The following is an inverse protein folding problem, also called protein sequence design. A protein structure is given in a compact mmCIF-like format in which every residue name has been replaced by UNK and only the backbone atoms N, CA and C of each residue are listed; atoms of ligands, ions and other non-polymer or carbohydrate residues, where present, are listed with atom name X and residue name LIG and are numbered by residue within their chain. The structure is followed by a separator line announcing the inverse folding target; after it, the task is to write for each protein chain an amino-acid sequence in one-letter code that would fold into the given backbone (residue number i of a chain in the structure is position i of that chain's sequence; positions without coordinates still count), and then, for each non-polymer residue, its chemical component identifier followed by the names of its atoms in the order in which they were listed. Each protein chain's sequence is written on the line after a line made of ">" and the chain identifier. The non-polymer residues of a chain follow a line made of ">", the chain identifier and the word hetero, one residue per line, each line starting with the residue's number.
data_IF_324225537157
#
_entry.id   IF_324225537157
#
_cell.length_a   1.000
_cell.length_b   1.000
_cell.length_c   1.000
_cell.angle_alpha   90.00
_cell.angle_beta   90.00
_cell.angle_gamma   90.00
#
_symmetry.space_group_name_H-M   'P 1'
#
loop_
_entity.id
_entity.type
_entity.pdbx_description
1 polymer ?
#
# COMPACT_ATOMS: atom_id res chain seq x y z
N UNK A 1 48.60 52.18 -18.50
CA UNK A 1 49.59 51.78 -17.71
C UNK A 1 49.59 50.44 -17.14
N UNK A 2 50.48 49.91 -17.58
CA UNK A 2 51.56 49.27 -17.38
C UNK A 2 51.72 47.40 -17.06
N UNK A 3 51.97 46.96 -18.09
CA UNK A 3 53.19 45.89 -17.97
C UNK A 3 52.91 44.65 -16.65
N UNK A 4 53.21 43.37 -16.40
CA UNK A 4 54.10 42.57 -17.41
C UNK A 4 53.67 41.14 -16.13
N UNK A 5 53.55 40.08 -17.05
CA UNK A 5 54.44 39.08 -17.45
C UNK A 5 54.99 37.83 -15.99
N UNK A 6 54.70 36.24 -15.91
CA UNK A 6 55.38 35.52 -16.48
C UNK A 6 54.71 33.84 -15.71
N UNK A 7 54.03 32.91 -16.37
CA UNK A 7 54.63 32.25 -17.66
C UNK A 7 55.34 31.22 -16.31
N UNK A 8 55.03 30.21 -16.99
CA UNK A 8 55.91 28.54 -17.08
C UNK A 8 54.92 27.06 -16.13
N UNK A 9 54.36 26.05 -17.27
CA UNK A 9 54.18 24.65 -16.85
C UNK A 9 55.51 23.96 -17.06
N UNK A 10 55.43 22.79 -17.35
CA UNK A 10 55.29 21.47 -16.55
C UNK A 10 56.83 20.63 -16.40
N UNK A 11 57.19 19.26 -15.96
CA UNK A 11 56.33 18.14 -16.97
C UNK A 11 56.09 16.86 -15.79
N UNK A 12 55.68 15.81 -16.61
CA UNK A 12 55.01 14.69 -16.36
C UNK A 12 56.61 13.63 -16.09
N UNK A 13 56.50 12.43 -15.40
CA UNK A 13 56.71 11.59 -14.97
C UNK A 13 56.39 10.14 -14.26
N UNK A 14 56.12 9.06 -14.21
CA UNK A 14 55.67 7.74 -14.48
C UNK A 14 57.18 6.85 -14.59
N UNK A 15 57.30 5.80 -14.27
CA UNK A 15 56.52 4.68 -13.11
C UNK A 15 57.64 3.56 -12.75
N UNK A 16 57.59 2.87 -11.66
CA UNK A 16 57.71 1.24 -11.45
C UNK A 16 57.71 0.90 -9.94
N UNK A 17 56.85 -0.13 -9.23
CA UNK A 17 57.07 -1.47 -10.19
C UNK A 17 57.50 -2.71 -8.75
N UNK A 18 57.01 -3.93 -8.65
CA UNK A 18 57.46 -4.94 -8.03
C UNK A 18 57.66 -5.11 -6.07
N UNK A 19 57.31 -5.62 -5.57
CA UNK A 19 57.39 -7.37 -5.76
C UNK A 19 56.67 -8.26 -4.67
N UNK A 20 55.91 -9.48 -5.01
CA UNK A 20 55.04 -10.40 -4.45
C UNK A 20 55.87 -10.96 -3.48
N UNK A 21 55.21 -12.19 -2.73
CA UNK A 21 55.48 -13.28 -2.30
C UNK A 21 54.01 -13.91 -1.42
N UNK A 22 53.53 -14.98 -1.58
CA UNK A 22 53.39 -16.57 -1.60
C UNK A 22 53.41 -16.93 -0.74
N UNK A 23 52.09 -18.24 -0.61
CA UNK A 23 52.54 -19.27 0.02
C UNK A 23 52.28 -20.01 1.59
N UNK A 24 50.98 -20.05 1.93
CA UNK A 24 51.41 -21.65 2.28
C UNK A 24 49.76 -22.72 2.39
N UNK A 25 50.24 -23.50 1.71
CA UNK A 25 49.25 -24.78 1.96
C UNK A 25 50.10 -25.93 2.63
N UNK A 26 48.95 -26.41 3.77
CA UNK A 26 49.10 -27.94 4.31
C UNK A 26 47.31 -28.25 3.98
N UNK A 27 47.92 -29.70 3.92
CA UNK A 27 46.51 -30.82 3.55
C UNK A 27 46.84 -32.23 4.66
N UNK A 28 45.63 -32.72 4.50
CA UNK A 28 45.30 -33.99 4.85
C UNK A 28 44.80 -34.38 6.24
N UNK A 29 43.76 -34.75 6.96
CA UNK A 29 44.01 -36.42 7.00
C UNK A 29 42.78 -36.75 7.25
N UNK A 30 42.28 -37.81 6.81
CA UNK A 30 40.96 -38.59 7.14
C UNK A 30 40.01 -39.26 7.95
N UNK A 31 39.09 -39.34 8.34
CA UNK A 31 38.63 -40.44 8.91
C UNK A 31 36.53 -40.77 8.96
N UNK A 32 36.38 -41.75 8.41
CA UNK A 32 34.71 -41.55 8.34
C UNK A 32 33.68 -42.55 9.52
N UNK A 33 33.21 -42.49 9.30
CA UNK A 33 32.15 -43.24 10.19
C UNK A 33 30.88 -43.51 9.62
N UNK A 34 30.17 -44.06 8.89
CA UNK A 34 28.90 -44.25 8.64
C UNK A 34 28.48 -45.04 10.34
N UNK A 35 27.05 -44.59 10.56
CA UNK A 35 26.48 -45.53 11.71
C UNK A 35 24.79 -45.11 11.18
N UNK A 36 24.22 -46.22 10.54
CA UNK A 36 22.70 -46.00 10.31
C UNK A 36 22.29 -46.88 11.49
N UNK A 37 21.38 -46.02 12.35
CA UNK A 37 20.25 -46.93 13.28
C UNK A 37 18.46 -46.51 13.14
N UNK A 38 18.51 -47.61 12.27
CA UNK A 38 16.90 -48.54 13.00
C UNK A 38 15.67 -47.51 13.97
N UNK A 39 14.82 -46.92 13.09
CA UNK A 39 13.65 -46.55 13.78
C UNK A 39 12.71 -48.08 14.65
N UNK A 40 12.30 -47.62 16.02
CA UNK A 40 11.75 -48.56 16.61
C UNK A 40 10.45 -47.10 17.45
N UNK A 41 9.49 -48.13 16.79
CA UNK A 41 7.84 -48.01 17.32
C UNK A 41 7.83 -48.22 18.65
N UNK A 42 6.89 -47.56 19.47
CA UNK A 42 6.33 -48.02 20.56
C UNK A 42 5.22 -47.23 20.90
N UNK A 43 4.04 -48.51 20.45
CA UNK A 43 2.73 -47.42 20.79
C UNK A 43 1.90 -48.14 22.29
N UNK A 44 1.61 -46.95 23.09
CA UNK A 44 0.97 -47.13 23.93
C UNK A 44 -0.09 -46.47 24.04
N UNK A 45 -1.35 -47.17 23.64
CA UNK A 45 -2.88 -47.06 23.91
C UNK A 45 -3.22 -46.51 25.36
N UNK A 46 -3.78 -45.27 25.75
CA UNK A 46 -4.99 -45.59 26.92
C UNK A 46 -5.77 -44.67 26.73
N UNK A 47 -7.58 -45.64 27.21
CA UNK A 47 -8.64 -44.68 27.69
C UNK A 47 -9.35 -43.95 28.48
N UNK A 48 -10.43 -43.24 28.07
CA UNK A 48 -11.65 -42.93 28.79
C UNK A 48 -11.31 -42.85 30.22
N UNK A 49 -11.86 -41.85 30.91
CA UNK A 49 -13.36 -41.73 31.88
C UNK A 49 -13.78 -40.25 31.92
N UNK A 50 -15.27 -40.19 31.35
CA UNK A 50 -16.08 -39.19 31.31
C UNK A 50 -16.47 -38.98 32.88
N UNK A 51 -16.47 -37.67 33.15
CA UNK A 51 -17.43 -37.78 34.61
C UNK A 51 -18.41 -35.81 34.00
N UNK A 52 -19.64 -36.07 34.22
CA UNK A 52 -20.39 -34.74 34.20
C UNK A 52 -21.22 -33.86 34.65
N UNK A 53 -20.30 -33.09 35.12
CA UNK A 53 -21.57 -32.26 36.18
C UNK A 53 -21.87 -30.67 35.51
N UNK A 54 -23.38 -31.19 35.37
CA UNK A 54 -24.07 -29.57 34.65
C UNK A 54 -23.71 -28.18 35.67
N UNK A 55 -23.35 -27.21 35.14
CA UNK A 55 -24.27 -25.85 36.06
C UNK A 55 -23.55 -24.79 34.52
N UNK A 56 -24.94 -24.05 34.32
CA UNK A 56 -24.75 -23.06 33.55
C UNK A 56 -24.21 -21.78 34.03
N UNK A 57 -23.71 -21.04 33.29
CA UNK A 57 -23.96 -19.31 33.69
C UNK A 57 -23.03 -18.62 32.97
N UNK A 58 -23.64 -17.69 32.04
CA UNK A 58 -23.32 -16.38 31.03
C UNK A 58 -22.09 -15.88 31.41
N UNK A 59 -21.69 -15.54 31.02
CA UNK A 59 -20.34 -14.51 30.33
C UNK A 59 -19.44 -14.24 29.18
N UNK A 60 -18.99 -13.33 28.67
CA UNK A 60 -17.91 -12.86 27.91
C UNK A 60 -17.11 -13.82 27.13
N UNK A 61 -17.41 -13.75 25.94
CA UNK A 61 -16.51 -14.21 24.87
C UNK A 61 -15.30 -13.50 24.48
N UNK A 62 -14.28 -13.57 25.33
CA UNK A 62 -12.90 -13.28 25.17
C UNK A 62 -12.42 -14.10 23.87
N UNK A 63 -12.33 -13.82 22.60
CA UNK A 63 -11.50 -14.79 21.73
C UNK A 63 -10.36 -14.72 21.36
N UNK A 64 -9.67 -15.09 22.33
CA UNK A 64 -8.28 -16.15 21.99
C UNK A 64 -7.83 -17.08 21.28
N UNK A 65 -8.05 -17.12 19.73
CA UNK A 65 -7.59 -17.91 19.07
C UNK A 65 -5.78 -17.72 18.76
N UNK A 66 -5.98 -18.80 19.25
CA UNK A 66 -4.42 -19.76 18.84
C UNK A 66 -4.51 -20.43 17.51
N UNK A 67 -3.59 -19.53 16.47
CA UNK A 67 -3.74 -20.75 15.66
C UNK A 67 -2.22 -21.22 15.14
N UNK A 68 -1.99 -22.52 15.92
CA UNK A 68 -0.83 -22.93 15.09
C UNK A 68 -1.48 -23.97 13.51
N UNK A 69 -1.52 -23.18 12.78
CA UNK A 69 -1.53 -23.96 11.32
C UNK A 69 -0.15 -24.39 10.43
N UNK A 70 0.20 -25.86 10.80
CA UNK A 70 1.08 -26.04 9.75
C UNK A 70 1.26 -26.36 8.27
N UNK A 71 1.48 -25.85 7.59
CA UNK A 71 0.96 -26.07 5.82
C UNK A 71 2.54 -26.79 5.50
N UNK A 72 2.56 -28.21 5.24
CA UNK A 72 3.67 -28.61 4.47
C UNK A 72 3.22 -29.20 3.42
N UNK A 73 3.80 -27.83 2.32
CA UNK A 73 3.97 -28.32 0.90
C UNK A 73 4.41 -29.23 0.24
N UNK A 74 4.39 -30.66 0.37
CA UNK A 74 4.79 -31.94 -0.67
C UNK A 74 4.88 -31.78 -1.97
N UNK A 75 5.96 -31.74 -2.73
CA UNK A 75 5.66 -31.34 -4.46
C UNK A 75 5.57 -33.27 -4.64
N UNK A 76 4.33 -33.71 -5.05
CA UNK A 76 4.24 -34.94 -5.48
C UNK A 76 4.35 -34.86 -6.97
N UNK A 77 5.50 -34.74 -7.56
CA UNK A 77 5.80 -35.39 -9.19
C UNK A 77 5.01 -36.25 -9.83
N UNK A 78 3.61 -36.44 -10.81
CA UNK A 78 3.09 -37.41 -11.36
C UNK A 78 2.91 -37.22 -12.52
N UNK A 79 4.01 -37.94 -13.10
CA UNK A 79 3.90 -37.97 -14.41
C UNK A 79 2.09 -38.11 -15.40
N UNK A 80 1.60 -37.27 -15.92
CA UNK A 80 0.20 -37.78 -16.16
C UNK A 80 0.39 -37.24 -17.96
N UNK A 81 0.12 -38.53 -18.87
CA UNK A 81 0.07 -38.61 -20.32
C UNK A 81 -0.81 -37.96 -20.48
N UNK A 82 -0.64 -37.20 -21.89
CA UNK A 82 -1.18 -35.79 -22.93
C UNK A 82 -2.23 -36.95 -23.65
N UNK A 83 -3.06 -36.73 -23.50
CA UNK A 83 -4.32 -36.88 -24.46
C UNK A 83 -4.47 -35.34 -25.56
N UNK A 84 -3.79 -35.45 -26.17
CA UNK A 84 -4.60 -34.37 -27.59
C UNK A 84 -5.69 -34.45 -27.99
N UNK A 85 -6.90 -33.50 -27.33
CA UNK A 85 -8.23 -32.77 -27.68
C UNK A 85 -7.82 -31.44 -27.72
N UNK A 86 -8.31 -30.94 -29.05
CA UNK A 86 -8.09 -29.61 -29.38
C UNK A 86 -9.67 -29.56 -29.13
N UNK A 87 -9.89 -28.69 -27.52
CA UNK A 87 -10.06 -27.90 -27.11
C UNK A 87 -10.52 -26.73 -27.43
N UNK A 88 -11.38 -25.92 -28.30
CA UNK A 88 -10.94 -24.48 -28.87
C UNK A 88 -11.44 -23.84 -27.11
N UNK A 89 -10.40 -23.34 -26.62
CA UNK A 89 -9.79 -22.53 -26.01
C UNK A 89 -10.94 -21.54 -26.01
N UNK A 90 -12.11 -20.78 -25.57
CA UNK A 90 -12.39 -19.45 -25.86
C UNK A 90 -11.84 -18.71 -24.92
N UNK A 91 -10.99 -17.63 -25.71
CA UNK A 91 -10.37 -16.36 -25.14
C UNK A 91 -10.84 -16.15 -24.06
N UNK A 92 -10.47 -16.61 -23.21
CA UNK A 92 -10.91 -15.94 -21.56
C UNK A 92 -10.97 -14.58 -22.01
N UNK A 93 -11.85 -13.32 -21.14
CA UNK A 93 -12.01 -12.08 -21.72
C UNK A 93 -11.34 -12.09 -20.35
N UNK A 94 -10.54 -11.31 -20.40
CA UNK A 94 -8.87 -11.18 -19.64
C UNK A 94 -9.42 -9.59 -19.42
N UNK A 95 -10.49 -9.15 -19.40
CA UNK A 95 -10.88 -8.15 -18.46
C UNK A 95 -11.29 -7.88 -17.16
N UNK A 96 -11.10 -7.60 -16.47
CA UNK A 96 -11.16 -7.17 -15.16
C UNK A 96 -12.53 -6.82 -14.75
N UNK A 97 -13.80 -7.82 -14.03
CA UNK A 97 -15.08 -7.53 -13.95
C UNK A 97 -15.47 -6.48 -12.78
N UNK A 98 -16.43 -5.10 -13.55
CA UNK A 98 -17.03 -4.30 -12.31
C UNK A 98 -17.96 -5.53 -11.39
N UNK A 99 -17.60 -5.38 -10.12
CA UNK A 99 -18.04 -6.16 -8.45
C UNK A 99 -18.75 -4.42 -7.84
N UNK A 100 -19.85 -4.84 -7.35
CA UNK A 100 -20.47 -3.80 -6.44
C UNK A 100 -20.31 -4.56 -5.29
N UNK A 101 -20.68 -3.75 -4.51
CA UNK A 101 -20.15 -3.95 -3.08
C UNK A 101 -21.78 -4.33 -2.20
N UNK A 102 -21.72 -5.05 -1.32
CA UNK A 102 -22.81 -5.98 -1.09
C UNK A 102 -23.61 -4.63 0.29
N UNK A 103 -22.73 -3.75 0.32
CA UNK A 103 -23.55 -2.56 1.46
C UNK A 103 -24.05 -1.48 0.59
N UNK A 104 -25.13 -1.86 -0.45
CA UNK A 104 -26.12 -1.27 -1.63
C UNK A 104 -26.44 0.37 -0.96
N UNK A 105 -25.99 1.22 -0.91
CA UNK A 105 -26.62 2.54 -0.67
C UNK A 105 -27.26 3.31 -1.99
N UNK A 106 -28.64 3.02 -1.95
CA UNK A 106 -29.63 3.93 -2.88
C UNK A 106 -29.34 3.63 -4.77
N UNK A 107 -29.81 3.87 -5.11
CA UNK A 107 -29.98 4.28 -6.51
C UNK A 107 -29.82 5.97 -6.80
N UNK A 108 -28.48 6.56 -6.22
CA UNK A 108 -28.22 7.53 -6.44
C UNK A 108 -28.00 7.75 -7.96
N UNK A 109 -28.16 9.28 -8.45
CA UNK A 109 -27.98 9.28 -9.68
C UNK A 109 -26.35 9.91 -9.81
N UNK A 110 -25.52 10.47 -8.85
CA UNK A 110 -24.50 10.94 -9.21
C UNK A 110 -23.56 9.72 -8.88
N UNK A 111 -22.59 9.64 -9.98
CA UNK A 111 -21.60 8.90 -9.84
C UNK A 111 -20.36 9.01 -10.29
N UNK A 112 -18.88 8.83 -9.00
CA UNK A 112 -18.03 9.48 -9.13
C UNK A 112 -16.94 7.83 -9.40
N UNK A 113 -16.17 7.95 -10.20
CA UNK A 113 -14.64 6.56 -10.36
C UNK A 113 -13.70 7.44 -9.81
N UNK A 114 -13.15 6.20 -8.83
CA UNK A 114 -11.89 7.11 -8.56
C UNK A 114 -10.88 6.22 -8.41
N UNK A 115 -9.74 6.18 -8.87
CA UNK A 115 -8.50 5.33 -9.54
C UNK A 115 -7.47 5.15 -8.23
N UNK A 116 -6.83 4.43 -7.77
CA UNK A 116 -5.61 4.82 -7.11
C UNK A 116 -4.67 3.71 -7.83
N UNK A 117 -3.61 4.10 -7.87
CA UNK A 117 -2.43 3.03 -8.78
C UNK A 117 -1.02 3.76 -9.21
N UNK A 118 -0.91 2.70 -8.17
CA UNK A 118 1.00 2.28 -8.00
C UNK A 118 1.59 2.46 -9.35
N UNK A 119 1.99 3.22 -10.41
CA UNK A 119 2.35 3.24 -11.82
C UNK A 119 4.21 2.32 -12.23
N UNK A 120 4.53 2.03 -11.16
CA UNK A 120 6.17 1.46 -10.87
C UNK A 120 7.05 2.25 -12.04
N UNK A 121 7.70 3.48 -11.20
CA UNK A 121 8.81 3.98 -11.53
C UNK A 121 9.84 4.11 -12.34
N UNK A 122 10.01 4.13 -13.47
CA UNK A 122 11.06 4.26 -14.26
C UNK A 122 12.21 3.64 -13.53
N UNK A 123 12.87 4.79 -12.61
CA UNK A 123 14.52 4.49 -11.99
C UNK A 123 13.95 3.18 -11.14
N UNK A 124 12.79 3.18 -10.23
CA UNK A 124 12.56 2.63 -9.58
C UNK A 124 12.52 1.30 -9.93
N UNK A 125 12.11 1.12 -10.80
CA UNK A 125 12.23 -0.42 -11.64
C UNK A 125 13.66 -0.98 -12.12
N UNK A 126 14.10 0.06 -12.46
CA UNK A 126 15.42 -0.18 -13.14
C UNK A 126 16.74 -0.80 -11.88
N UNK A 127 15.98 0.73 -10.50
CA UNK A 127 17.27 0.10 -9.20
C UNK A 127 16.67 -1.36 -8.73
N UNK A 128 15.41 -2.18 -8.93
CA UNK A 128 14.94 -3.29 -8.48
C UNK A 128 14.49 -4.32 -9.60
N UNK A 129 15.78 -4.33 -10.85
CA UNK A 129 15.54 -5.69 -11.78
C UNK A 129 15.28 -6.78 -11.44
N UNK A 130 15.98 -7.32 -9.76
CA UNK A 130 15.34 -8.50 -9.13
C UNK A 130 14.61 -9.23 -9.10
N UNK A 131 13.54 -7.84 -8.77
CA UNK A 131 11.97 -8.13 -8.64
C UNK A 131 11.05 -8.64 -10.19
N UNK A 132 11.82 -8.28 -11.14
CA UNK A 132 11.02 -8.56 -12.61
C UNK A 132 12.09 -9.08 -13.42
N UNK A 133 12.94 -10.18 -12.71
CA UNK A 133 13.55 -11.22 -13.41
C UNK A 133 13.19 -11.95 -14.69
N UNK A 134 11.53 -12.69 -14.12
CA UNK A 134 10.95 -13.12 -15.48
C UNK A 134 10.17 -12.90 -16.07
N UNK A 135 10.26 -10.88 -16.27
CA UNK A 135 9.72 -10.18 -17.15
C UNK A 135 10.82 -9.66 -18.14
N UNK A 136 10.56 -10.05 -19.70
CA UNK A 136 11.10 -9.42 -20.98
C UNK A 136 11.42 -7.56 -20.72
N UNK A 137 12.62 -7.56 -20.71
CA UNK A 137 13.11 -5.73 -20.67
C UNK A 137 12.17 -4.83 -21.26
N UNK A 138 11.48 -5.55 -22.66
CA UNK A 138 10.78 -4.98 -23.74
C UNK A 138 9.28 -4.30 -22.97
N UNK A 139 9.17 -4.69 -21.82
CA UNK A 139 7.91 -4.59 -20.86
C UNK A 139 7.88 -4.05 -20.00
N UNK A 140 8.99 -3.34 -19.57
CA UNK A 140 9.38 -2.58 -18.74
C UNK A 140 9.59 -1.45 -19.04
N UNK A 141 9.85 -1.19 -20.55
CA UNK A 141 10.27 -0.31 -20.69
C UNK A 141 8.90 0.54 -20.73
N UNK A 142 9.17 2.61 -20.31
CA UNK A 142 8.50 3.18 -20.06
C UNK A 142 7.66 3.34 -21.55
N UNK A 143 7.72 3.45 -22.62
CA UNK A 143 7.59 3.62 -23.92
C UNK A 143 6.24 2.65 -24.59
N UNK A 144 6.45 1.44 -23.61
CA UNK A 144 5.32 0.11 -23.52
C UNK A 144 4.77 0.33 -22.26
N UNK A 145 4.96 0.64 -21.91
CA UNK A 145 3.96 0.83 -20.31
C UNK A 145 3.00 2.02 -20.37
N UNK A 146 3.67 3.63 -20.26
CA UNK A 146 3.07 4.17 -20.63
C UNK A 146 1.44 3.90 -21.65
N UNK A 147 1.59 3.04 -22.62
CA UNK A 147 0.52 3.02 -23.35
C UNK A 147 -0.02 1.99 -23.25
N UNK A 148 -0.26 1.37 -22.12
CA UNK A 148 -1.60 0.40 -21.57
C UNK A 148 -1.41 0.70 -20.16
N UNK A 149 -1.20 1.73 -19.81
CA UNK A 149 -1.08 2.84 -18.46
C UNK A 149 -2.27 3.39 -18.87
N UNK A 150 -2.21 4.23 -20.05
CA UNK A 150 -2.99 5.63 -20.93
C UNK A 150 -4.30 4.43 -21.11
N UNK A 151 -4.01 3.32 -21.86
CA UNK A 151 -5.23 2.17 -21.84
C UNK A 151 -6.27 1.53 -21.09
N UNK A 152 -5.77 1.67 -20.25
CA UNK A 152 -6.02 1.37 -18.63
C UNK A 152 -7.46 2.65 -18.44
N UNK A 153 -6.13 3.70 -18.13
CA UNK A 153 -7.46 5.22 -17.92
C UNK A 153 -8.63 5.46 -19.01
N UNK A 154 -8.36 5.37 -20.15
CA UNK A 154 -9.39 5.24 -20.88
C UNK A 154 -10.72 4.14 -21.03
N UNK A 155 -10.00 2.66 -20.50
CA UNK A 155 -10.96 1.42 -20.48
C UNK A 155 -11.90 1.94 -19.20
N UNK A 156 -11.32 2.86 -18.14
CA UNK A 156 -11.94 3.15 -16.67
C UNK A 156 -12.71 4.28 -16.61
N UNK A 157 -12.37 5.05 -17.58
CA UNK A 157 -12.85 6.46 -17.54
C UNK A 157 -12.86 7.16 -15.96
N UNK A 158 -12.11 7.54 -15.09
CA UNK A 158 -12.04 7.70 -13.68
C UNK A 158 -12.56 9.58 -13.79
N UNK A 159 -13.11 9.63 -12.57
CA UNK A 159 -13.51 11.02 -12.23
C UNK A 159 -12.20 11.71 -11.59
N UNK A 160 -11.44 11.29 -10.94
CA UNK A 160 -9.70 11.23 -10.24
C UNK A 160 -9.04 10.04 -10.10
N UNK A 161 -7.85 10.29 -10.03
CA UNK A 161 -6.99 9.37 -10.04
C UNK A 161 -5.57 9.68 -8.95
N UNK A 162 -5.80 9.51 -8.42
CA UNK A 162 -4.28 9.04 -7.54
C UNK A 162 -3.03 8.12 -7.84
N UNK A 163 -2.10 8.49 -8.13
CA UNK A 163 -0.88 7.38 -9.07
C UNK A 163 0.36 7.72 -7.56
N UNK A 164 0.80 6.76 -7.58
CA UNK A 164 1.97 6.54 -6.80
C UNK A 164 3.27 6.13 -7.68
N UNK A 165 4.51 6.49 -6.95
CA UNK A 165 6.20 6.04 -7.98
C UNK A 165 5.95 7.41 -9.34
N UNK A 166 5.48 8.17 -9.61
CA UNK A 166 5.00 9.10 -10.57
C UNK A 166 6.78 9.34 -10.56
N UNK A 167 7.79 9.18 -11.96
CA UNK A 167 8.80 9.93 -12.02
C UNK A 167 8.99 10.59 -13.26
N UNK A 168 7.65 9.98 -14.30
CA UNK A 168 7.33 10.69 -15.55
C UNK A 168 6.30 11.47 -15.77
N UNK A 169 6.02 12.41 -14.65
CA UNK A 169 5.22 13.49 -14.73
C UNK A 169 4.83 14.10 -16.07
N UNK A 170 6.12 14.82 -16.61
CA UNK A 170 5.54 15.50 -17.49
C UNK A 170 4.83 15.24 -18.74
N UNK A 171 5.46 13.63 -19.25
CA UNK A 171 4.84 12.81 -19.97
C UNK A 171 3.58 11.98 -19.95
N UNK A 172 3.18 11.99 -18.83
CA UNK A 172 2.02 11.39 -18.18
C UNK A 172 0.99 12.69 -18.21
N UNK A 173 1.49 14.16 -17.72
CA UNK A 173 0.45 14.87 -17.96
C UNK A 173 0.38 15.46 -19.30
N UNK A 174 1.27 15.50 -19.73
CA UNK A 174 1.34 16.02 -21.43
C UNK A 174 -0.34 14.92 -22.17
N UNK A 175 -0.15 13.45 -21.64
CA UNK A 175 -1.12 12.65 -22.53
C UNK A 175 -2.41 12.64 -21.69
N UNK A 176 -2.56 12.71 -20.52
CA UNK A 176 -3.84 13.23 -19.52
C UNK A 176 -4.29 14.39 -20.39
N UNK A 177 -3.65 15.60 -19.98
CA UNK A 177 -4.35 16.89 -21.00
C UNK A 177 -5.10 16.64 -22.02
N UNK A 178 -4.23 16.30 -23.32
CA UNK A 178 -5.36 15.58 -24.33
C UNK A 178 -6.48 14.96 -23.95
N UNK A 179 -6.48 13.70 -23.07
CA UNK A 179 -7.98 13.21 -22.45
C UNK A 179 -8.90 14.30 -21.63
N UNK A 180 -8.39 15.45 -21.42
CA UNK A 180 -9.56 16.51 -20.47
C UNK A 180 -9.22 16.51 -19.44
N UNK A 181 -7.92 15.70 -18.50
CA UNK A 181 -7.34 15.94 -17.60
C UNK A 181 -6.58 16.81 -16.94
N UNK A 182 -6.62 17.41 -15.95
CA UNK A 182 -5.54 18.22 -15.06
C UNK A 182 -5.09 17.27 -13.99
N UNK A 183 -3.51 18.04 -13.76
CA UNK A 183 -2.96 17.24 -12.68
C UNK A 183 -1.86 18.50 -12.17
N UNK A 184 -1.51 17.41 -10.66
CA UNK A 184 -0.70 18.57 -9.60
C UNK A 184 0.24 16.93 -9.19
N UNK A 185 1.41 17.23 -8.85
CA UNK A 185 2.73 16.51 -8.68
C UNK A 185 3.31 16.54 -6.93
N UNK A 186 3.51 15.99 -6.21
CA UNK A 186 4.71 16.67 -5.70
C UNK A 186 5.57 15.30 -5.25
N UNK A 187 6.59 15.74 -5.44
CA UNK A 187 8.26 15.25 -5.89
C UNK A 187 8.27 14.54 -4.43
N UNK A 188 8.86 13.32 -4.01
CA UNK A 188 9.21 12.85 -2.98
C UNK A 188 10.39 13.98 -2.48
N UNK A 189 11.19 14.04 -1.40
CA UNK A 189 12.36 14.86 -1.37
C UNK A 189 13.61 14.25 -1.12
N UNK A 190 14.50 14.92 -1.05
CA UNK A 190 16.04 14.22 -1.25
C UNK A 190 16.15 14.27 -2.44
N UNK A 191 17.11 12.77 -2.85
CA UNK A 191 17.67 12.07 -4.28
C UNK A 191 16.28 11.08 -4.92
N UNK A 192 15.29 11.17 -4.50
CA UNK A 192 13.72 10.10 -4.95
C UNK A 192 13.80 11.04 -5.78
N UNK A 193 13.49 10.16 -7.02
CA UNK A 193 12.93 10.66 -8.41
C UNK A 193 11.61 10.81 -8.75
N UNK A 194 11.27 10.00 -8.23
CA UNK A 194 9.41 9.76 -8.17
C UNK A 194 8.82 10.47 -7.00
N UNK A 195 7.12 10.85 -7.08
CA UNK A 195 6.29 11.25 -6.10
C UNK A 195 4.97 10.74 -6.11
N UNK A 196 3.87 11.56 -5.36
CA UNK A 196 2.75 11.18 -6.05
C UNK A 196 2.03 12.41 -6.68
N UNK A 197 1.10 11.87 -7.85
CA UNK A 197 0.17 12.88 -8.05
C UNK A 197 -0.79 12.73 -8.34
N UNK A 198 -2.25 13.56 -8.42
CA UNK A 198 -3.66 13.65 -8.50
C UNK A 198 -3.87 14.06 -9.88
N UNK A 199 -4.96 13.42 -10.47
CA UNK A 199 -5.03 14.08 -12.07
C UNK A 199 -6.66 13.86 -11.63
N UNK A 200 -7.07 15.01 -12.06
CA UNK A 200 -9.09 14.84 -12.23
C UNK A 200 -9.68 15.42 -13.90
N UNK A 201 -10.77 14.79 -14.01
CA UNK A 201 -11.44 15.05 -15.06
C UNK A 201 -11.93 16.77 -15.25
N UNK A 202 -11.06 17.61 -15.67
CA UNK A 202 -11.82 19.16 -15.74
C UNK A 202 -13.19 19.33 -15.82
N UNK A 203 -13.68 18.44 -16.81
CA UNK A 203 -15.07 18.83 -17.37
C UNK A 203 -16.17 17.90 -16.08
N UNK A 204 -15.62 17.58 -14.77
CA UNK A 204 -16.49 16.79 -14.07
C UNK A 204 -15.93 17.60 -12.63
N UNK A 205 -15.01 18.08 -12.64
CA UNK A 205 -14.31 18.76 -10.93
C UNK A 205 -13.32 20.07 -11.46
N UNK A 206 -13.66 20.95 -10.28
CA UNK A 206 -13.11 22.12 -10.22
C UNK A 206 -12.22 22.05 -8.56
N UNK A 207 -10.78 22.50 -8.90
CA UNK A 207 -9.97 21.81 -7.69
C UNK A 207 -10.24 23.40 -6.95
N UNK A 208 -10.82 23.23 -5.24
CA UNK A 208 -10.69 24.35 -4.63
C UNK A 208 -9.60 24.60 -3.65
N UNK A 209 -8.85 23.60 -3.31
CA UNK A 209 -7.50 23.82 -2.55
C UNK A 209 -6.41 22.44 -3.04
N UNK A 210 -5.55 22.72 -2.73
CA UNK A 210 -4.12 21.88 -2.95
C UNK A 210 -3.34 21.85 -1.48
N UNK A 211 -3.10 20.77 -0.94
CA UNK A 211 -1.94 20.93 0.58
C UNK A 211 -1.24 19.62 -0.05
N UNK A 212 0.00 20.23 0.24
CA UNK A 212 0.90 18.56 0.35
C UNK A 212 1.93 18.67 1.56
N UNK A 213 2.26 17.85 1.95
CA UNK A 213 3.38 17.31 3.60
C UNK A 213 4.28 16.56 3.11
N UNK A 214 5.65 17.44 2.98
CA UNK A 214 6.91 16.88 3.40
C UNK A 214 7.12 16.25 4.13
N UNK A 215 7.34 14.75 4.76
CA UNK A 215 7.03 14.48 5.96
C UNK A 215 8.89 14.41 6.57
N UNK A 216 9.73 15.20 6.08
CA UNK A 216 10.92 14.69 6.30
C UNK A 216 10.76 16.17 7.14
N UNK A 217 10.26 17.00 7.07
CA UNK A 217 9.91 18.10 8.08
C UNK A 217 9.35 17.80 9.69
N UNK A 218 9.17 16.06 9.50
CA UNK A 218 8.37 15.95 10.55
C UNK A 218 9.66 14.70 11.39
N UNK A 219 11.04 14.44 10.67
CA UNK A 219 11.93 13.83 10.74
C UNK A 219 11.09 12.21 10.14
N UNK A 220 10.12 12.22 9.64
CA UNK A 220 9.53 10.73 9.03
C UNK A 220 10.05 10.60 7.51
N UNK A 221 11.27 10.68 7.26
CA UNK A 221 11.92 10.68 5.73
C UNK A 221 10.85 11.16 4.94
N UNK A 222 11.46 10.96 3.73
CA UNK A 222 11.99 12.09 2.29
C UNK A 222 10.09 11.63 2.04
N UNK A 223 9.25 10.73 2.06
CA UNK A 223 8.01 10.02 1.53
C UNK A 223 6.74 11.42 1.38
N UNK A 224 6.13 11.82 0.66
CA UNK A 224 4.71 12.94 0.58
C UNK A 224 3.66 12.35 0.43
N UNK A 225 2.57 13.60 1.00
CA UNK A 225 1.54 12.88 0.48
C UNK A 225 0.45 14.22 -0.30
N UNK A 226 0.01 14.56 -0.74
CA UNK A 226 -1.43 15.17 -1.70
C UNK A 226 -2.55 15.08 -0.97
N UNK A 227 -3.25 16.08 -0.80
CA UNK A 227 -4.66 16.57 -0.17
C UNK A 227 -5.42 17.53 -1.22
N UNK A 228 -6.12 17.53 -1.67
CA UNK A 228 -6.91 17.83 -2.48
C UNK A 228 -8.68 18.40 -2.63
N UNK A 229 -9.20 19.45 -2.39
CA UNK A 229 -10.71 19.89 -2.11
C UNK A 229 -10.90 19.94 -3.35
N UNK A 230 -12.10 19.07 -3.78
CA UNK A 230 -13.05 19.38 -5.36
C UNK A 230 -14.28 19.18 -5.14
N UNK A 231 -14.70 20.47 -6.11
CA UNK A 231 -15.92 21.32 -5.77
C UNK A 231 -16.71 19.63 -7.23
N UNK A 232 -18.05 20.04 -7.54
CA UNK A 232 -18.43 18.58 -8.56
C UNK A 232 -18.70 19.91 -9.34
N UNK A 233 -18.86 19.48 -10.75
CA UNK A 233 -19.78 20.80 -11.71
C UNK A 233 -21.25 19.71 -12.03
N UNK A 234 -22.06 20.20 -11.37
CA UNK A 234 -23.16 20.01 -11.57
C UNK A 234 -23.63 20.09 -12.96
N UNK A 235 -24.35 19.33 -13.79
CA UNK A 235 -24.78 19.91 -15.12
C UNK A 235 -26.03 20.36 -14.72
N UNK A 236 -26.65 21.61 -14.79
CA UNK A 236 -28.12 21.93 -14.56
C UNK A 236 -28.59 21.43 -15.76
N UNK A 237 -29.70 20.31 -15.48
CA UNK A 237 -30.60 19.95 -16.99
C UNK A 237 -31.64 20.73 -16.59
N UNK A 238 -31.88 22.30 -16.93
CA UNK A 238 -32.12 23.12 -17.22
C UNK A 238 -33.31 22.97 -18.35
N UNK A 239 -34.31 22.84 -17.76
CA UNK A 239 -35.71 21.90 -18.70
C UNK A 239 -37.01 22.32 -17.97
N UNK A 240 -36.87 22.68 -16.88
CA UNK A 240 -38.06 23.49 -16.36
C UNK A 240 -38.19 24.50 -15.59
N UNK A 241 -38.46 25.72 -16.06
CA UNK A 241 -38.77 26.53 -16.20
C UNK A 241 -40.01 26.66 -15.27
N UNK A 242 -40.33 27.16 -13.94
CA UNK A 242 -40.79 27.83 -13.26
C UNK A 242 -41.02 28.08 -11.96
N UNK A 243 -40.47 29.19 -11.35
CA UNK A 243 -41.17 29.68 -9.98
C UNK A 243 -39.67 29.56 -8.70
N UNK A 244 -39.35 30.29 -8.13
CA UNK A 244 -39.10 30.92 -6.75
C UNK A 244 -38.86 29.78 -5.80
N UNK A 245 -37.30 30.11 -5.70
CA UNK A 245 -36.56 30.14 -4.31
C UNK A 245 -35.36 29.75 -4.72
N UNK A 246 -34.11 31.22 -4.77
CA UNK A 246 -33.36 31.31 -5.09
C UNK A 246 -32.39 30.81 -3.49
N UNK A 247 -32.37 29.13 -3.12
CA UNK A 247 -31.74 28.48 -2.70
C UNK A 247 -30.28 28.01 -3.50
N UNK A 248 -29.28 29.19 -3.46
CA UNK A 248 -28.13 28.75 -4.04
C UNK A 248 -27.71 26.87 -4.02
N UNK A 249 -28.20 26.23 -4.77
CA UNK A 249 -27.55 24.46 -4.95
C UNK A 249 -25.83 24.57 -4.53
N UNK A 250 -25.19 24.70 -3.78
CA UNK A 250 -24.33 24.81 -2.93
C UNK A 250 -23.92 23.51 -4.01
N UNK A 251 -22.79 23.36 -5.26
CA UNK A 251 -22.08 22.12 -5.84
C UNK A 251 -21.51 21.23 -4.61
N UNK A 252 -21.39 19.79 -4.67
CA UNK A 252 -21.39 19.01 -3.82
C UNK A 252 -19.57 19.49 -3.83
N UNK A 253 -18.70 19.23 -2.70
CA UNK A 253 -17.62 19.27 -2.81
C UNK A 253 -16.97 18.15 -1.67
N UNK A 254 -15.71 17.67 -1.61
CA UNK A 254 -14.60 16.57 -1.41
C UNK A 254 -13.84 16.59 -1.34
N UNK A 255 -13.02 16.14 -0.66
CA UNK A 255 -11.21 15.73 -0.19
C UNK A 255 -11.12 14.82 -0.79
N UNK A 256 -9.93 14.66 -1.21
CA UNK A 256 -9.07 13.96 -1.81
C UNK A 256 -7.73 13.24 -0.81
N UNK A 257 -7.15 12.33 -0.43
CA UNK A 257 -5.94 12.62 -0.37
C UNK A 257 -4.93 11.32 -0.89
N UNK A 258 -3.61 11.56 -1.47
CA UNK A 258 -3.12 10.08 -2.09
C UNK A 258 -1.75 10.49 -1.45
N UNK A 259 -1.39 9.17 -0.70
CA UNK A 259 0.10 9.14 -0.23
C UNK A 259 0.78 7.80 -0.36
N UNK A 260 2.15 8.01 -0.19
CA UNK A 260 2.98 6.53 -1.00
C UNK A 260 3.73 6.70 0.92
N UNK A 261 3.27 5.43 1.71
CA UNK A 261 3.62 5.13 2.86
C UNK A 261 5.34 4.78 2.82
N UNK A 262 5.87 4.90 3.49
CA UNK A 262 7.44 4.20 3.39
C UNK A 262 7.84 2.73 3.27
N UNK A 263 8.38 2.39 2.59
CA UNK A 263 8.15 0.64 2.03
C UNK A 263 9.01 -0.23 2.65
N UNK A 264 10.05 0.56 4.12
CA UNK A 264 10.76 -0.49 5.06
C UNK A 264 9.73 -0.93 5.88
N UNK A 265 10.01 -2.30 5.71
CA UNK A 265 9.02 -3.03 6.83
C UNK A 265 9.32 -2.94 8.63
N UNK A 266 10.78 -2.65 8.50
CA UNK A 266 11.30 -2.43 9.49
C UNK A 266 10.83 -1.07 10.74
N UNK A 267 10.36 -0.24 10.04
CA UNK A 267 9.71 1.24 10.46
C UNK A 267 8.59 1.57 10.89
N UNK A 268 7.63 0.36 11.61
CA UNK A 268 6.21 0.98 11.34
C UNK A 268 6.23 2.49 12.67
N UNK A 269 7.07 2.72 13.31
CA UNK A 269 7.16 3.98 14.10
C UNK A 269 7.20 4.71 12.78
N UNK A 270 7.97 5.32 11.51
CA UNK A 270 7.78 6.20 10.92
C UNK A 270 5.99 5.84 9.84
N UNK A 271 6.05 4.72 10.06
CA UNK A 271 5.10 4.85 9.26
C UNK A 271 3.70 5.10 9.64
N UNK A 272 3.78 4.78 10.53
CA UNK A 272 2.34 5.12 11.79
C UNK A 272 2.20 7.08 11.68
N UNK A 273 3.60 7.47 12.14
CA UNK A 273 3.82 8.85 11.90
C UNK A 273 3.54 9.49 10.36
N UNK A 274 3.73 9.02 9.61
CA UNK A 274 3.25 9.24 8.23
C UNK A 274 1.51 8.89 8.12
N UNK A 275 0.97 8.32 8.35
CA UNK A 275 -0.52 8.01 8.42
C UNK A 275 -0.68 8.78 9.50
N UNK A 276 -0.70 9.17 10.49
CA UNK A 276 -1.19 10.17 11.33
C UNK A 276 -1.33 11.07 10.82
N UNK A 277 -0.38 12.15 10.29
CA UNK A 277 -0.02 13.21 10.08
C UNK A 277 -1.12 13.66 8.66
N UNK A 278 -0.71 12.55 7.95
CA UNK A 278 -1.87 12.58 6.90
C UNK A 278 -3.40 12.69 7.32
N UNK A 279 -4.20 11.86 7.88
CA UNK A 279 -5.11 11.88 8.90
C UNK A 279 -5.61 13.00 9.57
N UNK A 280 -4.35 13.73 10.14
CA UNK A 280 -4.72 14.56 10.99
C UNK A 280 -5.03 16.03 9.45
N UNK A 281 -4.11 16.11 8.80
CA UNK A 281 -4.22 17.03 7.85
C UNK A 281 -5.58 16.57 7.09
N UNK A 282 -6.26 15.28 6.82
CA UNK A 282 -7.35 15.30 6.00
C UNK A 282 -8.80 15.42 6.84
N UNK A 283 -8.93 15.15 8.20
CA UNK A 283 -9.88 15.76 9.42
C UNK A 283 -9.71 16.96 9.20
N UNK A 284 -8.94 17.80 9.40
CA UNK A 284 -8.55 19.56 9.49
C UNK A 284 -9.16 20.00 8.51
N UNK A 285 -8.65 19.44 6.95
CA UNK A 285 -9.29 19.70 5.67
C UNK A 285 -10.62 19.83 5.55
N UNK A 286 -10.82 18.46 5.87
CA UNK A 286 -12.33 18.36 5.90
C UNK A 286 -13.29 19.11 6.56
N UNK A 287 -13.10 19.84 7.74
CA UNK A 287 -13.51 20.39 8.92
C UNK A 287 -13.49 21.77 8.29
N UNK A 288 -12.21 22.72 8.15
CA UNK A 288 -12.08 23.39 7.33
C UNK A 288 -13.26 24.03 6.17
N UNK A 289 -13.20 23.11 5.28
CA UNK A 289 -14.39 23.26 3.76
C UNK A 289 -15.76 22.65 4.63
N UNK A 290 -16.36 22.26 5.10
CA UNK A 290 -17.63 22.70 5.99
C UNK A 290 -18.08 20.83 5.90
N UNK A 291 -17.01 20.28 7.04
CA UNK A 291 -16.90 18.64 6.97
C UNK A 291 -17.61 18.37 5.62
N UNK A 292 -16.73 18.25 4.58
CA UNK A 292 -16.89 17.54 3.57
C UNK A 292 -16.44 15.94 3.24
N UNK A 293 -17.14 15.11 2.80
CA UNK A 293 -16.83 13.71 2.52
C UNK A 293 -15.40 13.87 2.32
N UNK A 294 -14.54 12.61 2.89
CA UNK A 294 -13.33 12.06 2.60
C UNK A 294 -12.66 11.30 1.78
N UNK A 295 -11.81 10.80 0.71
CA UNK A 295 -11.71 9.72 0.10
C UNK A 295 -10.17 9.76 0.53
N UNK A 296 -9.37 8.78 0.83
CA UNK A 296 -8.14 8.74 1.28
C UNK A 296 -7.45 7.36 0.06
N UNK A 297 -6.64 7.21 -0.88
CA UNK A 297 -6.30 6.64 -1.44
C UNK A 297 -4.49 6.60 -1.56
N UNK A 298 -3.92 5.82 -1.82
CA UNK A 298 -2.09 5.42 -1.71
C UNK A 298 -2.00 3.84 -1.50
N UNK A 299 -0.45 3.93 -1.77
CA UNK A 299 -0.12 2.58 -1.22
C UNK A 299 0.49 2.88 0.21
N UNK A 300 -0.37 2.46 0.97
CA UNK A 300 0.57 1.98 2.61
C UNK A 300 1.67 1.16 3.23
N UNK A 301 1.99 0.45 1.93
CA UNK A 301 2.62 -0.24 2.30
C UNK A 301 2.86 -1.24 3.69
N UNK A 302 1.51 -1.48 3.10
CA UNK A 302 0.56 -1.98 4.69
C UNK A 302 0.02 -3.30 4.59
N UNK A 303 -0.17 -4.37 5.18
CA UNK A 303 -1.21 -5.42 4.54
C UNK A 303 -2.58 -5.90 5.53
N UNK A 304 -3.51 -6.27 5.28
CA UNK A 304 -5.03 -6.11 5.74
C UNK A 304 -4.82 -6.41 7.21
N UNK A 305 -4.31 -7.93 7.65
CA UNK A 305 -3.80 -8.30 9.06
C UNK A 305 -2.93 -7.48 9.72
N UNK A 306 -2.28 -6.21 9.63
CA UNK A 306 -1.39 -5.75 9.98
C UNK A 306 -2.37 -4.68 11.25
N UNK A 307 -1.36 -3.91 12.47
CA UNK A 307 -1.78 -3.22 13.15
C UNK A 307 -2.12 -1.99 12.37
N UNK A 308 -1.55 -1.16 11.29
CA UNK A 308 -1.63 -0.32 10.84
C UNK A 308 -2.92 -0.76 10.10
N UNK A 309 -3.79 -1.34 9.65
CA UNK A 309 -4.76 -1.99 9.05
C UNK A 309 -6.08 -1.47 10.43
N UNK A 310 -5.69 -2.06 11.61
CA UNK A 310 -6.35 -1.93 12.39
C UNK A 310 -6.96 -0.46 13.31
N UNK A 311 -5.50 0.30 12.52
CA UNK A 311 -5.49 1.95 13.44
C UNK A 311 -6.84 2.37 12.61
N UNK A 312 -6.49 2.37 11.09
CA UNK A 312 -7.53 2.79 10.03
C UNK A 312 -9.02 2.56 10.69
N UNK A 313 -9.11 1.19 10.70
CA UNK A 313 -10.48 0.79 10.79
C UNK A 313 -11.19 0.75 12.10
N UNK A 314 -10.08 0.78 13.28
CA UNK A 314 -10.88 0.97 14.29
C UNK A 314 -10.55 2.31 15.27
N UNK A 315 -9.86 3.29 14.57
CA UNK A 315 -9.84 5.08 14.92
C UNK A 315 -9.07 4.75 16.06
N UNK A 316 -8.56 3.57 17.05
CA UNK A 316 -7.11 3.49 18.10
C UNK A 316 -6.40 2.78 17.58
N UNK A 317 -5.31 2.32 18.07
CA UNK A 317 -4.47 1.81 18.37
C UNK A 317 -3.39 2.30 19.62
N UNK A 318 -3.70 0.76 20.47
CA UNK A 318 -2.10 1.24 21.36
C UNK A 318 -0.82 -0.07 20.67
N UNK A 319 -0.34 1.12 20.47
CA UNK A 319 1.19 0.71 19.73
C UNK A 319 1.98 -0.20 20.70
N UNK A 320 1.79 0.23 22.10
CA UNK A 320 2.61 -0.69 23.25
C UNK A 320 2.13 -2.64 23.10
N UNK A 321 1.30 -2.80 22.28
CA UNK A 321 0.59 -4.40 22.11
C UNK A 321 1.51 -4.91 21.13
N UNK A 322 1.78 -3.64 20.13
CA UNK A 322 3.13 -4.25 18.73
C UNK A 322 4.52 -3.93 18.79
N UNK A 323 5.15 -5.10 18.23
CA UNK A 323 6.23 -4.86 17.45
C UNK A 323 6.28 -4.14 16.57
N UNK A 324 7.16 -2.68 16.92
CA UNK A 324 7.27 -1.78 15.78
C UNK A 324 7.86 -2.49 14.04
N UNK A 325 8.27 -3.23 14.03
CA UNK A 325 8.69 -3.90 12.87
C UNK A 325 7.79 -5.13 12.35
N UNK A 326 6.22 -4.95 12.77
CA UNK A 326 5.31 -5.77 12.93
C UNK A 326 3.80 -4.97 12.25
N UNK A 327 4.29 -3.73 12.34
CA UNK A 327 3.00 -3.10 12.58
C UNK A 327 2.37 -2.94 10.96
N UNK A 328 3.33 -3.02 9.91
CA UNK A 328 2.68 -3.21 8.91
C UNK A 328 2.19 -4.28 8.21
N UNK A 329 2.53 -5.59 8.88
CA UNK A 329 2.75 -6.83 8.74
C UNK A 329 3.00 -7.62 7.00
N UNK A 330 4.03 -6.56 6.91
CA UNK A 330 4.79 -6.84 5.62
C UNK A 330 5.84 -8.51 5.67
N UNK A 331 6.12 -8.33 6.64
CA UNK A 331 7.19 -9.48 7.32
C UNK A 331 6.32 -10.89 7.85
N UNK A 332 5.85 -11.20 6.52
CA UNK A 332 5.17 -12.42 7.53
C UNK A 332 6.35 -13.37 8.70
N UNK A 333 5.79 -14.00 9.49
CA UNK A 333 6.76 -14.65 10.36
C UNK A 333 7.41 -15.91 9.88
N UNK A 334 8.52 -15.49 9.02
CA UNK A 334 9.58 -16.56 8.73
C UNK A 334 10.08 -17.44 10.26
N UNK A 335 9.08 -18.69 10.28
CA UNK A 335 9.42 -19.76 11.48
C UNK A 335 9.84 -19.45 13.09
N UNK A 336 9.06 -19.93 13.75
CA UNK A 336 9.60 -19.91 15.04
C UNK A 336 10.88 -19.88 15.77
N UNK A 337 10.95 -18.59 15.73
CA UNK A 337 12.10 -18.20 17.19
C UNK A 337 10.91 -17.86 17.75
N UNK A 338 11.06 -19.07 19.05
CA UNK A 338 10.57 -18.66 20.30
C UNK A 338 9.73 -17.36 20.93
N UNK A 339 8.75 -17.26 20.74
CA UNK A 339 8.15 -16.12 21.10
C UNK A 339 8.19 -15.98 22.30
N UNK A 340 9.47 -14.95 22.95
CA UNK A 340 9.28 -14.91 24.31
C UNK A 340 8.57 -13.70 24.94
N UNK A 341 7.54 -13.94 25.19
CA UNK A 341 6.61 -12.98 25.63
C UNK A 341 6.69 -11.41 26.55
N UNK A 342 8.23 -12.18 27.31
CA UNK A 342 8.96 -11.59 28.23
C UNK A 342 9.68 -10.39 27.60
N UNK A 343 10.08 -10.43 26.64
CA UNK A 343 10.92 -9.26 25.64
C UNK A 343 9.25 -8.03 25.38
N UNK A 344 9.33 -6.89 26.07
CA UNK A 344 8.33 -6.13 26.08
C UNK A 344 8.63 -5.64 24.92
N UNK A 345 7.46 -5.43 23.87
CA UNK A 345 7.29 -4.56 22.74
C UNK A 345 7.70 -3.07 23.07
N UNK A 346 8.87 -3.00 23.12
CA UNK A 346 9.38 -1.85 23.95
C UNK A 346 9.87 -0.75 23.03
N UNK A 347 9.19 -0.01 22.57
CA UNK A 347 9.42 1.69 21.59
C UNK A 347 10.36 2.17 22.73
N UNK A 348 11.58 2.85 22.08
CA UNK A 348 12.55 4.14 21.93
C UNK A 348 11.13 5.47 22.67
N UNK A 349 11.63 6.13 23.16
CA UNK A 349 10.81 7.48 23.32
C UNK A 349 10.56 8.14 22.23
N UNK A 350 11.87 7.95 21.39
CA UNK A 350 12.34 9.09 20.09
C UNK A 350 10.98 8.03 19.04
N UNK A 351 10.68 6.49 19.06
CA UNK A 351 9.85 5.96 18.47
C UNK A 351 8.48 6.14 18.58
N UNK A 352 8.34 6.20 19.83
CA UNK A 352 6.91 6.73 20.29
C UNK A 352 6.67 8.17 19.56
N UNK A 353 7.61 9.16 19.86
CA UNK A 353 7.37 10.57 19.12
C UNK A 353 7.16 10.76 17.71
N UNK A 354 7.93 9.82 17.24
CA UNK A 354 7.87 9.57 15.75
C UNK A 354 6.42 9.34 15.26
N UNK A 355 6.01 8.01 15.85
CA UNK A 355 4.84 7.37 15.53
C UNK A 355 3.82 8.44 15.78
N UNK A 356 3.50 8.77 17.48
CA UNK A 356 2.06 9.59 17.90
C UNK A 356 2.20 11.38 17.53
N UNK A 357 3.59 11.55 17.49
CA UNK A 357 3.86 13.18 18.12
C UNK A 357 3.74 13.61 18.92
N UNK A 358 3.43 13.17 20.31
CA UNK A 358 2.85 13.30 21.40
C UNK A 358 3.94 12.25 22.79
N UNK A 359 4.55 11.35 22.11
CA UNK A 359 5.31 9.95 22.73
C UNK A 359 4.31 9.00 23.88
N UNK A 360 2.97 9.52 23.53
CA UNK A 360 1.83 8.59 24.14
C UNK A 360 1.71 7.30 23.47
N UNK A 361 1.22 5.99 24.03
CA UNK A 361 1.07 4.99 23.74
C UNK A 361 0.06 4.64 23.07
N UNK A 362 -1.14 5.68 22.74
CA UNK A 362 -2.30 5.28 22.21
C UNK A 362 -2.36 6.18 20.81
N UNK A 363 -2.69 5.95 20.26
CA UNK A 363 -2.58 6.51 18.48
C UNK A 363 -4.72 6.56 18.31
N UNK A 364 -4.86 7.72 18.05
CA UNK A 364 -6.60 8.05 17.55
C UNK A 364 -6.63 8.96 16.52
N UNK A 365 -7.68 8.71 15.99
CA UNK A 365 -8.15 9.12 14.71
C UNK A 365 -10.08 9.41 14.50
N UNK A 366 -10.13 10.45 14.34
CA UNK A 366 -11.48 10.83 14.18
C UNK A 366 -12.81 10.05 13.12
N UNK A 367 -11.78 10.02 11.65
CA UNK A 367 -12.59 9.66 10.59
C UNK A 367 -12.65 8.13 10.81
N UNK A 368 -14.16 8.14 10.29
CA UNK A 368 -14.79 6.53 10.37
C UNK A 368 -14.98 5.87 8.65
N UNK A 369 -13.20 5.42 8.63
CA UNK A 369 -13.20 5.51 7.53
C UNK A 369 -13.45 3.59 7.19
N UNK A 370 -14.00 3.31 5.92
CA UNK A 370 -14.13 2.09 5.08
C UNK A 370 -13.22 1.89 3.54
N UNK A 371 -12.40 0.74 3.88
CA UNK A 371 -12.39 0.56 2.57
C UNK A 371 -13.12 0.23 1.52
N UNK A 372 -12.90 0.86 0.16
CA UNK A 372 -13.98 0.57 -0.72
C UNK A 372 -13.60 -0.89 -1.25
N UNK A 373 -12.47 -1.37 -0.77
CA UNK A 373 -12.44 -3.09 -1.19
C UNK A 373 -12.82 -3.86 -0.54
N UNK A 374 -13.23 -3.97 1.02
CA UNK A 374 -13.81 -4.71 1.92
C UNK A 374 -15.11 -5.63 1.96
N UNK A 375 -15.45 -4.20 1.23
CA UNK A 375 -17.15 -4.48 1.22
C UNK A 375 -17.88 -5.61 0.07
N UNK A 376 -16.81 -5.46 -1.28
CA UNK A 376 -16.66 -6.16 -2.14
C UNK A 376 -16.84 -7.72 -2.29
N UNK A 377 -17.56 -8.58 -2.84
CA UNK A 377 -17.90 -9.55 -2.88
C UNK A 377 -17.17 -10.89 -3.95
N UNK A 378 -16.53 -12.01 -3.18
CA UNK A 378 -15.44 -12.84 -3.96
C UNK A 378 -15.24 -13.90 -3.35
N UNK A 379 -14.33 -14.64 -3.67
CA UNK A 379 -14.11 -16.23 -2.81
C UNK A 379 -13.20 -16.20 -2.22
N UNK A 380 -12.29 -17.41 -1.63
CA UNK A 380 -11.03 -17.33 -1.20
C UNK A 380 -9.96 -17.30 -1.88
N UNK A 381 -9.97 -17.70 -3.09
CA UNK A 381 -9.20 -17.58 -4.60
C UNK A 381 -9.02 -16.04 -5.02
N UNK A 382 -9.79 -15.21 -4.71
CA UNK A 382 -9.88 -13.84 -5.06
C UNK A 382 -9.53 -12.79 -4.05
N UNK A 383 -10.15 -12.95 -2.83
CA UNK A 383 -10.07 -12.05 -1.02
C UNK A 383 -9.71 -12.49 -0.25
N UNK A 384 -9.08 -12.13 0.79
CA UNK A 384 -8.45 -12.42 2.28
C UNK A 384 -10.00 -12.44 2.89
N UNK A 385 -9.60 -12.77 4.22
CA UNK A 385 -10.64 -13.06 5.17
C UNK A 385 -11.26 -11.47 5.57
N UNK A 386 -10.45 -10.71 5.54
CA UNK A 386 -10.49 -9.13 5.56
C UNK A 386 -11.72 -8.73 4.99
N UNK A 387 -11.80 -9.70 3.61
CA UNK A 387 -12.37 -9.24 2.31
C UNK A 387 -11.75 -7.99 1.52
N UNK A 388 -10.87 -7.69 1.64
CA UNK A 388 -9.93 -7.68 0.89
C UNK A 388 -9.30 -8.32 -0.53
N UNK A 389 -8.78 -7.80 -1.65
CA UNK A 389 -8.73 -8.47 -2.39
C UNK A 389 -7.27 -9.13 -1.94
N UNK A 390 -6.90 -10.19 -2.37
CA UNK A 390 -5.03 -10.96 -2.23
C UNK A 390 -4.50 -10.37 -2.64
N UNK A 391 -4.43 -9.27 -3.66
CA UNK A 391 -3.13 -8.84 -4.14
C UNK A 391 -3.65 -7.65 -4.74
N UNK A 392 -2.94 -6.34 -4.49
CA UNK A 392 -2.99 -5.26 -5.48
C UNK A 392 -1.47 -5.02 -6.07
N UNK A 393 -0.34 -5.80 -5.34
CA UNK A 393 0.96 -5.73 -5.37
C UNK A 393 1.20 -7.26 -5.87
N UNK A 394 1.74 -7.39 -6.98
CA UNK A 394 2.77 -8.78 -7.29
C UNK A 394 3.58 -8.53 -8.17
N UNK A 395 4.87 -9.05 -7.43
CA UNK A 395 6.19 -9.65 -8.55
C UNK A 395 7.01 -11.01 -7.49
N UNK A 396 8.23 -11.21 -7.97
CA UNK A 396 9.07 -11.98 -7.94
C UNK A 396 9.28 -12.45 -6.31
N UNK A 397 9.06 -11.21 -5.49
CA UNK A 397 9.44 -11.52 -4.11
C UNK A 397 8.15 -11.39 -3.18
N UNK A 398 6.95 -10.98 -3.65
CA UNK A 398 6.12 -10.30 -3.09
C UNK A 398 4.60 -10.31 -3.89
N UNK A 399 3.25 -10.90 -2.79
CA UNK A 399 1.92 -10.71 -3.30
C UNK A 399 0.99 -10.52 -2.29
N UNK A 400 0.51 -9.20 -1.98
CA UNK A 400 -0.09 -9.23 -1.32
C UNK A 400 -1.13 -7.65 -1.12
N UNK A 401 -2.02 -7.11 -0.72
CA UNK A 401 -2.35 -5.97 -0.84
C UNK A 401 -1.78 -4.86 0.60
N UNK A 402 -1.66 -4.07 -0.36
CA UNK A 402 -0.98 -2.54 0.47
C UNK A 402 -1.51 -1.46 -0.19
N UNK A 403 -2.31 -1.52 -1.37
CA UNK A 403 -3.12 -0.47 -2.04
C UNK A 403 -4.85 -0.48 -1.74
N UNK A 404 -4.74 1.06 -1.05
CA UNK A 404 -6.08 1.08 -0.63
C UNK A 404 -7.01 2.29 -1.35
N UNK A 405 -8.21 2.30 -0.97
CA UNK A 405 -8.54 3.00 -1.14
C UNK A 405 -9.76 3.44 -0.30
N UNK A 406 -9.61 4.38 0.48
CA UNK A 406 -10.69 4.31 2.33
C UNK A 406 -11.67 5.63 1.43
N UNK A 407 -12.53 5.44 2.34
CA UNK A 407 -13.95 6.23 2.46
C UNK A 407 -14.60 7.16 3.71
N UNK A 408 -15.15 7.96 3.65
CA UNK A 408 -16.29 8.16 5.14
C UNK A 408 -17.46 8.25 4.47
N UNK A 409 -18.75 7.68 5.12
CA UNK A 409 -19.75 8.11 5.43
C UNK A 409 -19.73 8.75 6.10
N UNK A 410 -20.44 10.24 5.52
CA UNK A 410 -21.05 10.90 6.52
C UNK A 410 -22.01 10.54 6.64
N UNK A 411 -22.26 9.94 8.06
CA UNK A 411 -23.39 9.94 8.83
C UNK A 411 -24.28 11.44 8.65
N UNK A 412 -25.32 11.67 7.82
CA UNK A 412 -26.04 13.15 7.47
C UNK A 412 -27.15 12.98 9.31
N UNK A 413 -26.27 13.51 10.11
CA UNK A 413 -27.19 14.22 11.41
C UNK A 413 -28.44 14.03 11.08
N UNK A 414 -29.35 12.89 11.26
CA UNK A 414 -30.52 13.23 11.49
C UNK A 414 -31.49 14.34 12.10
N UNK A 415 -31.07 15.69 11.54
CA UNK A 415 -31.23 16.47 12.58
C UNK A 415 -33.06 15.90 12.73
N UNK A 416 -33.28 15.65 14.00
CA UNK A 416 -34.45 15.71 14.75
C UNK A 416 -34.02 16.49 16.06
N UNK A 417 -34.83 18.28 15.78
CA UNK A 417 -35.40 18.91 16.80
C UNK A 417 -35.50 19.87 16.00
#
# INVERSE_FOLDING_TARGET
>A
MGRTGDGRDPPAEQPSRFSASMKSRISQHDIGKHRSKKKQRVSISKTETETATLTLNHTSTSYTHSYANSYSYSYSRGKEKRHKGKAKRAIADDKRKWVYSTHVVSPNQDRVVFMSYNILGVKNAAAHEDLYRNVSPKYLDWDYRKKLICKEIRDYNPGIMCFQEVDRFDDLDYLLQKEGFKGVYQARTGDASDGCAIFWNSKLFDILHEESIEFQNFNLRNNVCQLCAFKMNVKSSSKDMSASNSESVTSPSFLVGNIHVLYNPNRGDIKLGQVRLFLESAQRLSHEWGDIPVVLAGDLNSMPQSAMYQFLTSNKLDIQMHDRKQISGQIYPLQNRSFNPRLSYRWSNEELMLATGTGASHLIHQLQLRSAYAGAPGSSRTRENSGEPLATSYHSKFMGTVDYIWYILLMRSSAFT
#
